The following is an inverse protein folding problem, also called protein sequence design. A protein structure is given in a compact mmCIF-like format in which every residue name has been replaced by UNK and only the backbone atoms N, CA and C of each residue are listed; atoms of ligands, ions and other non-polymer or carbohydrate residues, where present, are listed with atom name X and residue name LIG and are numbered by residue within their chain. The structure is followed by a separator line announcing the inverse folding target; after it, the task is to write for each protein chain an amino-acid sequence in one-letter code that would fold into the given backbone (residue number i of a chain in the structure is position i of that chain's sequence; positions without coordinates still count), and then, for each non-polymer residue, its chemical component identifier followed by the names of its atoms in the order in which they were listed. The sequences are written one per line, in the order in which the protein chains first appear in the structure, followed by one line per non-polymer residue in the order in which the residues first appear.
data_IF_452538692432
#
_entry.id   IF_452538692432
#
_cell.length_a   1.000
_cell.length_b   1.000
_cell.length_c   1.000
_cell.angle_alpha   90.00
_cell.angle_beta   90.00
_cell.angle_gamma   90.00
#
_symmetry.space_group_name_H-M   'P 1'
#
loop_
_entity.id
_entity.type
_entity.pdbx_description
1 polymer ?
#
# COMPACT_ATOMS: atom_id res chain seq x y z
N UNK A 1 -26.74 -5.45 -52.38
CA UNK A 1 -26.48 -5.30 -54.35
C UNK A 1 -25.81 -6.93 -54.46
N UNK A 2 -25.85 -7.22 -55.45
CA UNK A 2 -25.23 -8.79 -56.89
C UNK A 2 -24.20 -9.39 -56.25
N UNK A 3 -24.38 -10.61 -55.82
CA UNK A 3 -24.43 -11.93 -57.12
C UNK A 3 -22.82 -12.42 -57.65
N UNK A 4 -23.18 -13.72 -57.84
CA UNK A 4 -22.34 -14.29 -57.59
C UNK A 4 -21.82 -15.79 -56.79
N UNK A 5 -21.40 -17.17 -57.41
CA UNK A 5 -21.99 -17.77 -58.50
C UNK A 5 -21.06 -19.31 -57.84
N UNK A 6 -21.88 -20.29 -58.34
CA UNK A 6 -21.12 -21.75 -58.35
C UNK A 6 -21.63 -22.59 -57.67
N UNK A 7 -22.72 -23.36 -58.01
CA UNK A 7 -23.01 -25.00 -59.12
C UNK A 7 -22.03 -25.79 -58.78
N UNK A 8 -22.86 -26.70 -58.10
CA UNK A 8 -23.27 -27.94 -58.33
C UNK A 8 -22.13 -29.45 -59.73
N UNK A 9 -21.50 -29.77 -58.86
CA UNK A 9 -21.33 -31.45 -60.05
C UNK A 9 -21.63 -32.52 -59.01
N UNK A 10 -22.13 -33.37 -59.62
CA UNK A 10 -22.90 -34.48 -59.36
C UNK A 10 -21.83 -35.77 -59.32
N UNK A 11 -22.07 -36.85 -58.59
CA UNK A 11 -22.12 -38.08 -58.78
C UNK A 11 -20.45 -38.66 -58.65
N UNK A 12 -20.51 -39.47 -58.08
CA UNK A 12 -20.21 -41.05 -58.56
C UNK A 12 -19.92 -42.09 -56.82
N UNK A 13 -21.12 -42.62 -57.22
CA UNK A 13 -21.44 -44.33 -56.13
C UNK A 13 -19.86 -45.30 -56.73
N UNK A 14 -19.13 -45.38 -55.72
CA UNK A 14 -17.93 -46.40 -56.11
C UNK A 14 -17.65 -47.32 -54.72
N UNK A 15 -18.78 -48.35 -54.70
CA UNK A 15 -18.21 -49.70 -53.55
C UNK A 15 -17.31 -50.29 -53.79
N UNK A 16 -16.63 -50.52 -52.92
CA UNK A 16 -15.42 -51.56 -52.87
C UNK A 16 -15.42 -51.88 -51.74
N UNK A 17 -15.65 -52.88 -51.10
CA UNK A 17 -14.97 -53.45 -49.93
C UNK A 17 -13.97 -54.38 -49.76
N UNK A 18 -13.19 -53.98 -48.98
CA UNK A 18 -11.71 -54.74 -48.50
C UNK A 18 -11.36 -54.90 -47.33
N UNK A 19 -11.63 -56.69 -46.90
CA UNK A 19 -11.62 -56.80 -45.46
C UNK A 19 -9.54 -56.81 -45.14
N UNK A 20 -9.28 -56.71 -43.84
CA UNK A 20 -7.96 -57.25 -43.23
C UNK A 20 -6.92 -56.33 -43.30
N UNK A 21 -6.38 -55.60 -42.18
CA UNK A 21 -5.80 -56.55 -41.22
C UNK A 21 -6.36 -55.02 -39.73
N UNK A 22 -5.55 -56.09 -38.43
CA UNK A 22 -6.10 -54.78 -37.33
C UNK A 22 -4.68 -54.38 -37.88
N UNK A 23 -4.31 -53.20 -37.71
CA UNK A 23 -3.48 -52.30 -37.56
C UNK A 23 -3.31 -52.03 -35.69
N UNK A 24 -2.18 -53.20 -35.22
CA UNK A 24 -1.85 -52.60 -33.71
C UNK A 24 -1.32 -51.58 -33.74
N UNK A 25 -1.92 -50.41 -33.83
CA UNK A 25 -1.97 -48.68 -33.24
C UNK A 25 -1.60 -48.94 -31.63
N UNK A 26 -0.62 -48.93 -31.83
CA UNK A 26 0.30 -49.11 -30.12
C UNK A 26 -0.22 -48.49 -29.78
N UNK A 27 -1.14 -48.19 -28.70
CA UNK A 27 -1.89 -47.41 -27.56
C UNK A 27 -0.45 -47.59 -26.82
N UNK A 28 0.48 -46.56 -27.03
CA UNK A 28 1.35 -45.98 -25.98
C UNK A 28 0.27 -45.10 -25.35
N UNK A 29 -0.98 -45.49 -24.11
CA UNK A 29 -1.16 -44.88 -23.22
C UNK A 29 -0.15 -43.99 -22.84
N UNK A 30 -0.37 -42.98 -23.05
CA UNK A 30 0.41 -41.90 -22.35
C UNK A 30 0.04 -41.62 -20.78
N UNK A 31 1.07 -42.53 -20.05
CA UNK A 31 0.29 -42.63 -18.55
C UNK A 31 0.02 -41.92 -18.16
N UNK A 32 -1.47 -41.24 -17.83
CA UNK A 32 -1.73 -40.13 -17.21
C UNK A 32 -1.67 -40.04 -15.94
N UNK A 33 -0.66 -39.08 -15.75
CA UNK A 33 -0.42 -38.19 -14.19
C UNK A 33 -1.82 -37.68 -13.82
N UNK A 34 -1.94 -38.73 -12.47
CA UNK A 34 -3.18 -38.05 -12.03
C UNK A 34 -2.41 -36.86 -11.18
N UNK A 35 -3.16 -35.95 -11.81
CA UNK A 35 -2.98 -34.33 -10.95
C UNK A 35 -4.29 -33.18 -10.51
N UNK A 36 -5.03 -34.71 -9.80
CA UNK A 36 -6.01 -33.87 -9.08
C UNK A 36 -5.51 -33.39 -7.33
N UNK A 37 -6.62 -32.43 -7.38
CA UNK A 37 -6.60 -31.43 -6.39
C UNK A 37 -6.03 -32.61 -4.85
N UNK A 38 -5.61 -32.42 -3.85
CA UNK A 38 -4.41 -32.96 -2.93
C UNK A 38 -3.53 -34.38 -3.11
N UNK A 39 -3.34 -34.60 -4.84
CA UNK A 39 -2.14 -35.38 -5.26
C UNK A 39 -0.70 -34.47 -4.30
N UNK A 40 -0.27 -35.90 -3.78
CA UNK A 40 1.24 -35.62 -3.55
C UNK A 40 2.44 -35.47 -4.81
N UNK A 41 3.25 -34.29 -4.88
CA UNK A 41 3.85 -34.30 -6.30
C UNK A 41 5.39 -34.71 -5.51
N UNK A 42 6.10 -35.33 -6.24
CA UNK A 42 7.44 -36.11 -5.69
C UNK A 42 8.41 -34.85 -6.68
N UNK A 43 10.02 -34.68 -6.09
CA UNK A 43 10.65 -34.88 -6.90
C UNK A 43 11.09 -35.55 -7.69
N UNK A 44 12.78 -35.03 -8.34
CA UNK A 44 13.42 -36.05 -8.95
C UNK A 44 14.36 -37.48 -7.71
N UNK A 45 14.40 -36.83 -7.00
CA UNK A 45 14.61 -37.74 -5.53
C UNK A 45 14.02 -38.56 -4.69
N UNK A 46 12.68 -38.45 -5.51
CA UNK A 46 11.67 -39.10 -4.56
C UNK A 46 11.29 -38.66 -3.50
N UNK A 47 11.78 -37.57 -2.81
CA UNK A 47 11.15 -37.36 -1.87
C UNK A 47 10.04 -35.69 -2.05
N UNK A 48 9.13 -36.09 -0.86
CA UNK A 48 7.95 -34.90 -1.12
C UNK A 48 8.31 -33.14 -1.65
N UNK A 49 8.02 -32.90 -2.69
CA UNK A 49 8.15 -31.44 -3.40
C UNK A 49 6.73 -30.64 -2.57
N UNK A 50 5.37 -31.30 -2.76
CA UNK A 50 4.23 -30.54 -2.40
C UNK A 50 2.94 -31.50 -2.46
N UNK A 51 1.91 -30.46 -2.41
CA UNK A 51 0.36 -31.04 -2.95
C UNK A 51 0.46 -29.95 -4.08
N UNK A 52 -0.98 -30.85 -4.79
CA UNK A 52 -1.57 -30.16 -5.99
C UNK A 52 -2.31 -29.26 -5.01
N UNK A 53 -2.30 -28.00 -5.38
CA UNK A 53 -3.98 -27.13 -5.09
C UNK A 53 -4.74 -26.72 -6.19
N UNK A 54 -3.87 -26.67 -7.08
CA UNK A 54 -5.51 -26.75 -8.29
C UNK A 54 -4.64 -27.12 -9.33
N UNK A 55 -5.73 -27.85 -10.28
CA UNK A 55 -5.31 -27.96 -11.70
C UNK A 55 -6.02 -27.55 -12.62
N UNK A 56 -5.57 -26.47 -13.71
CA UNK A 56 -6.34 -25.86 -14.33
C UNK A 56 -6.03 -26.32 -15.70
N UNK A 57 -6.67 -26.80 -16.49
CA UNK A 57 -6.50 -27.25 -17.87
C UNK A 57 -4.60 -27.67 -17.89
N UNK A 58 -3.77 -26.66 -18.86
CA UNK A 58 -2.16 -27.25 -19.14
C UNK A 58 -1.70 -26.68 -18.13
N UNK A 59 -2.17 -26.35 -16.98
CA UNK A 59 -1.30 -25.58 -15.83
C UNK A 59 -1.98 -26.26 -14.36
N UNK A 60 -1.01 -26.42 -13.63
CA UNK A 60 -0.97 -27.12 -12.44
C UNK A 60 -0.33 -26.54 -11.54
N UNK A 61 -0.94 -26.00 -10.05
CA UNK A 61 -0.61 -25.02 -9.38
C UNK A 61 -0.07 -26.45 -7.95
N UNK A 62 1.17 -26.47 -7.70
CA UNK A 62 1.58 -27.26 -6.24
C UNK A 62 2.04 -26.32 -5.11
N UNK A 63 1.38 -26.70 -4.25
CA UNK A 63 1.83 -26.10 -2.93
C UNK A 63 2.88 -26.70 -1.97
N UNK A 64 4.28 -26.14 -1.89
CA UNK A 64 5.57 -26.24 -1.92
C UNK A 64 5.83 -26.83 -0.14
N UNK A 65 4.44 -26.56 0.41
CA UNK A 65 4.73 -25.88 2.12
C UNK A 65 5.03 -24.56 1.57
N UNK A 66 4.67 -23.87 3.58
CA UNK A 66 5.61 -22.57 3.69
C UNK A 66 4.97 -21.59 3.25
N UNK A 67 3.61 -21.62 3.00
CA UNK A 67 2.87 -20.35 1.63
C UNK A 67 3.46 -19.82 0.43
N UNK A 68 4.16 -21.03 -0.16
CA UNK A 68 4.92 -20.99 -1.31
C UNK A 68 4.03 -21.86 -2.11
N UNK A 69 3.50 -21.38 -3.39
CA UNK A 69 2.99 -22.16 -4.65
C UNK A 69 3.76 -21.58 -6.20
N UNK A 70 3.82 -22.86 -6.81
CA UNK A 70 4.35 -22.55 -7.91
C UNK A 70 3.40 -23.33 -9.09
N UNK A 71 3.26 -22.53 -10.06
CA UNK A 71 2.19 -22.97 -11.61
C UNK A 71 3.04 -23.86 -12.09
N UNK A 72 3.19 -24.96 -12.31
CA UNK A 72 4.17 -25.77 -13.79
C UNK A 72 3.13 -26.54 -14.54
N UNK A 73 3.50 -26.44 -15.76
CA UNK A 73 2.71 -27.19 -17.17
C UNK A 73 2.86 -28.18 -16.45
N UNK A 74 1.56 -29.13 -16.82
CA UNK A 74 1.27 -30.43 -16.54
C UNK A 74 2.03 -31.14 -17.79
N UNK A 75 2.59 -31.48 -18.13
CA UNK A 75 3.87 -31.98 -19.33
C UNK A 75 4.63 -32.00 -18.62
N UNK A 76 5.05 -31.17 -17.36
CA UNK A 76 6.51 -31.20 -16.83
C UNK A 76 6.55 -32.17 -15.82
N UNK A 77 5.37 -32.59 -15.39
CA UNK A 77 4.93 -34.01 -14.87
C UNK A 77 5.28 -35.27 -15.27
N UNK A 78 6.04 -35.90 -14.84
CA UNK A 78 6.48 -37.57 -15.21
C UNK A 78 5.32 -38.33 -13.86
N UNK A 79 5.53 -39.88 -14.20
CA UNK A 79 4.99 -41.15 -13.53
C UNK A 79 5.93 -41.56 -12.75
N UNK A 80 6.09 -41.60 -12.13
CA UNK A 80 7.17 -43.10 -10.67
C UNK A 80 5.85 -43.57 -9.94
N UNK A 81 6.49 -44.78 -9.59
CA UNK A 81 5.69 -45.86 -8.27
C UNK A 81 5.31 -45.12 -7.29
N UNK A 82 5.96 -44.12 -6.81
CA UNK A 82 5.30 -43.36 -5.53
C UNK A 82 4.29 -42.04 -5.84
N UNK A 83 3.93 -41.89 -6.97
CA UNK A 83 3.49 -40.32 -7.57
C UNK A 83 3.27 -39.42 -8.78
N UNK A 84 2.97 -38.46 -9.06
CA UNK A 84 3.25 -37.65 -10.03
C UNK A 84 4.88 -37.28 -9.46
N UNK A 85 5.84 -36.70 -10.58
CA UNK A 85 6.67 -37.00 -10.38
C UNK A 85 7.27 -35.16 -11.47
N UNK A 86 8.47 -34.33 -10.44
CA UNK A 86 8.97 -33.47 -11.84
C UNK A 86 10.48 -33.68 -11.68
N UNK A 87 11.29 -33.46 -12.79
CA UNK A 87 12.56 -33.68 -13.01
C UNK A 87 13.62 -33.07 -12.34
N UNK A 88 13.15 -32.11 -11.01
CA UNK A 88 14.11 -30.66 -10.47
C UNK A 88 13.42 -31.33 -9.07
N UNK A 89 14.72 -31.02 -8.22
CA UNK A 89 14.55 -31.26 -7.13
C UNK A 89 13.98 -30.30 -6.03
N UNK A 90 13.47 -30.85 -5.33
CA UNK A 90 12.86 -29.39 -4.45
C UNK A 90 13.78 -28.40 -3.56
N UNK A 91 14.88 -28.64 -3.72
CA UNK A 91 15.83 -27.95 -3.23
C UNK A 91 15.73 -26.36 -4.38
N UNK A 92 16.37 -26.79 -6.17
CA UNK A 92 15.69 -26.49 -7.48
C UNK A 92 14.34 -25.22 -6.59
N UNK A 93 13.51 -25.80 -7.00
CA UNK A 93 12.29 -25.40 -7.07
C UNK A 93 11.68 -24.29 -5.66
N UNK A 94 12.47 -24.59 -4.73
CA UNK A 94 12.33 -23.44 -3.58
C UNK A 94 13.37 -22.40 -4.16
N UNK A 95 14.81 -23.30 -4.56
CA UNK A 95 15.48 -21.52 -5.14
C UNK A 95 14.98 -20.90 -6.54
N UNK A 96 14.22 -21.64 -7.40
CA UNK A 96 13.60 -21.12 -8.11
C UNK A 96 12.21 -20.05 -7.77
N UNK A 97 11.77 -20.58 -6.84
CA UNK A 97 10.52 -19.70 -6.30
C UNK A 97 11.35 -18.28 -5.42
N UNK A 98 12.41 -18.65 -4.78
CA UNK A 98 12.68 -17.41 -3.96
C UNK A 98 13.75 -16.23 -4.67
N UNK A 99 13.88 -17.01 -6.18
CA UNK A 99 14.23 -16.17 -7.54
C UNK A 99 13.65 -15.30 -7.73
N UNK A 100 12.38 -15.87 -8.34
CA UNK A 100 11.52 -15.26 -8.43
C UNK A 100 10.73 -14.19 -7.72
N UNK A 101 10.27 -14.79 -6.75
CA UNK A 101 10.24 -13.48 -5.27
C UNK A 101 11.01 -12.77 -5.65
N UNK A 102 12.06 -12.56 -5.14
CA UNK A 102 13.50 -12.13 -5.52
C UNK A 102 13.11 -11.02 -6.43
N UNK A 103 13.87 -11.18 -7.42
CA UNK A 103 13.15 -10.83 -8.51
C UNK A 103 12.03 -9.82 -8.76
N UNK A 104 10.88 -10.00 -8.37
CA UNK A 104 9.66 -9.53 -8.41
C UNK A 104 9.75 -8.43 -7.64
N UNK A 105 10.43 -8.40 -6.09
CA UNK A 105 10.85 -7.70 -5.26
C UNK A 105 11.75 -6.23 -5.54
N UNK A 106 12.58 -6.56 -6.68
CA UNK A 106 13.64 -6.22 -7.52
C UNK A 106 12.74 -4.64 -8.38
N UNK A 107 11.97 -5.68 -8.77
CA UNK A 107 11.17 -4.96 -10.15
C UNK A 107 10.45 -4.00 -9.36
N UNK A 108 9.72 -4.21 -8.15
CA UNK A 108 8.50 -3.05 -7.55
C UNK A 108 9.63 -2.28 -6.85
N UNK A 109 10.39 -2.67 -6.32
CA UNK A 109 11.51 -1.41 -6.22
C UNK A 109 12.27 -0.83 -6.59
N UNK A 110 12.76 -1.22 -7.94
CA UNK A 110 12.93 -0.35 -9.25
C UNK A 110 11.84 0.33 -10.01
N UNK A 111 10.48 0.40 -9.75
CA UNK A 111 9.43 1.10 -10.10
C UNK A 111 8.97 2.00 -8.71
N UNK A 112 9.05 1.51 -7.61
CA UNK A 112 8.87 2.66 -6.63
C UNK A 112 10.42 3.48 -6.31
N UNK A 113 10.34 4.56 -7.25
CA UNK A 113 10.81 5.51 -7.21
C UNK A 113 10.18 7.02 -7.04
N UNK A 114 10.14 7.91 -6.34
CA UNK A 114 10.00 9.38 -6.29
C UNK A 114 9.62 9.83 -7.80
N UNK A 115 7.91 10.40 -7.65
CA UNK A 115 7.94 10.81 -9.49
C UNK A 115 7.04 9.91 -9.79
N UNK A 116 7.41 8.27 -9.18
CA UNK A 116 6.66 7.48 -10.39
C UNK A 116 4.92 7.41 -10.30
N UNK A 117 4.42 7.19 -11.35
CA UNK A 117 3.15 6.94 -11.43
C UNK A 117 2.73 5.68 -11.22
N UNK A 118 1.62 5.91 -9.84
CA UNK A 118 0.86 4.85 -9.21
C UNK A 118 -0.70 4.79 -9.84
N UNK A 119 -0.75 3.61 -10.18
CA UNK A 119 -2.10 2.92 -11.20
C UNK A 119 -2.66 2.40 -10.14
N UNK A 120 -4.58 2.38 -10.49
CA UNK A 120 -5.34 1.54 -10.05
C UNK A 120 -4.94 0.08 -10.15
N UNK A 121 -5.90 -1.03 -9.59
CA UNK A 121 -6.02 -2.41 -9.99
C UNK A 121 -5.99 -2.87 -11.50
N UNK A 122 -6.72 -1.92 -12.15
CA UNK A 122 -7.15 -1.73 -13.49
C UNK A 122 -5.80 -1.32 -14.28
N UNK A 123 -5.47 -0.79 -13.97
CA UNK A 123 -4.33 -0.15 -14.80
C UNK A 123 -4.52 1.11 -15.49
N UNK A 124 -5.51 1.78 -16.10
CA UNK A 124 -6.61 2.48 -16.51
C UNK A 124 -5.90 3.64 -15.96
N UNK A 125 -6.35 4.09 -14.65
CA UNK A 125 -6.03 5.28 -14.06
C UNK A 125 -4.82 5.55 -13.08
N UNK A 126 -4.30 6.55 -13.23
CA UNK A 126 -3.69 7.35 -12.20
C UNK A 126 -3.99 7.65 -11.01
N UNK A 127 -3.91 6.98 -9.70
CA UNK A 127 -4.02 7.61 -8.53
C UNK A 127 -3.80 8.55 -8.28
N UNK A 128 -1.82 8.67 -8.56
CA UNK A 128 -1.33 9.41 -7.53
C UNK A 128 0.56 9.63 -8.30
N UNK A 129 0.66 10.11 -8.05
CA UNK A 129 2.83 9.99 -7.92
C UNK A 129 3.29 9.39 -6.69
N UNK A 130 4.52 9.13 -6.88
CA UNK A 130 5.31 8.10 -5.54
C UNK A 130 5.96 9.83 -4.82
N UNK A 131 5.93 10.06 -3.24
CA UNK A 131 6.37 11.51 -3.16
C UNK A 131 8.06 11.43 -2.58
N UNK A 132 7.71 10.47 -1.71
CA UNK A 132 8.53 10.05 -0.86
C UNK A 132 8.35 8.09 -0.83
N UNK A 133 9.51 6.99 -0.92
CA UNK A 133 9.10 5.64 -0.12
C UNK A 133 10.50 5.73 1.12
N UNK A 134 9.76 5.41 2.10
CA UNK A 134 10.47 5.03 4.06
C UNK A 134 9.91 3.84 3.58
N UNK A 135 10.90 3.53 4.89
CA UNK A 135 10.68 1.91 5.38
C UNK A 135 10.17 1.44 5.33
N UNK A 136 8.87 2.00 6.11
CA UNK A 136 7.71 1.41 6.64
C UNK A 136 6.36 2.09 5.66
N UNK A 137 6.64 2.06 4.48
CA UNK A 137 5.59 2.53 3.44
C UNK A 137 6.05 3.70 2.79
N UNK A 138 5.18 3.49 1.39
CA UNK A 138 5.11 4.87 0.52
C UNK A 138 4.13 6.36 0.91
N UNK A 139 5.03 7.60 0.43
CA UNK A 139 3.89 8.36 0.43
C UNK A 139 3.62 8.33 -0.87
N UNK A 140 2.45 8.97 -1.52
CA UNK A 140 1.94 9.37 -2.69
C UNK A 140 1.36 10.66 -2.51
N UNK A 141 1.28 11.24 -3.34
CA UNK A 141 0.50 12.53 -3.60
C UNK A 141 -0.22 12.59 -4.57
N UNK A 142 -1.55 12.54 -4.19
CA UNK A 142 -2.77 12.51 -5.18
C UNK A 142 -3.32 13.77 -5.45
N UNK A 143 -4.60 13.75 -6.26
CA UNK A 143 -4.82 15.59 -6.08
C UNK A 143 -5.71 15.67 -5.38
N UNK A 144 -6.12 15.38 -4.40
CA UNK A 144 -6.77 15.05 -3.62
C UNK A 144 -6.12 15.18 -2.18
N UNK A 145 -4.77 15.26 -1.99
CA UNK A 145 -3.88 14.88 -0.85
C UNK A 145 -2.89 14.26 -0.94
N UNK A 146 -1.87 13.89 0.15
CA UNK A 146 -0.63 12.64 0.35
C UNK A 146 -1.48 11.79 1.26
N UNK A 147 -1.53 10.67 0.80
CA UNK A 147 -1.62 9.48 1.54
C UNK A 147 -0.09 8.46 1.75
N UNK A 148 -0.03 8.02 2.78
CA UNK A 148 0.31 6.79 3.21
C UNK A 148 -0.07 5.28 2.90
N UNK A 149 0.91 4.56 2.13
CA UNK A 149 0.42 3.42 1.75
C UNK A 149 1.32 2.34 1.74
N UNK A 150 0.93 1.08 2.72
CA UNK A 150 2.34 0.22 3.04
C UNK A 150 2.95 -0.50 1.28
N UNK A 151 3.73 -0.62 1.92
CA UNK A 151 4.73 -1.22 0.41
C UNK A 151 4.01 -2.27 0.10
N UNK A 152 3.30 -3.00 0.38
CA UNK A 152 2.57 -4.51 0.25
C UNK A 152 1.32 -4.12 -0.68
N UNK A 153 0.72 -3.19 -0.44
CA UNK A 153 -0.32 -2.68 -1.29
C UNK A 153 0.29 -1.91 -2.63
N UNK A 154 1.42 -2.46 -3.51
CA UNK A 154 1.86 -1.80 -4.30
C UNK A 154 2.32 -3.26 -5.07
N UNK A 155 2.53 -3.14 -6.40
CA UNK A 155 2.43 -4.35 -7.21
C UNK A 155 2.81 -3.97 -8.66
N UNK A 156 3.71 -4.80 -9.75
CA UNK A 156 3.31 -4.47 -10.98
C UNK A 156 2.80 -4.97 -11.68
N UNK A 157 1.34 -4.08 -12.54
CA UNK A 157 0.50 -4.49 -13.08
C UNK A 157 1.06 -4.41 -14.80
N UNK A 158 0.25 -4.78 -15.62
CA UNK A 158 1.23 -4.96 -17.32
C UNK A 158 1.20 -3.17 -17.52
N UNK A 159 0.27 -2.23 -16.76
CA UNK A 159 0.79 -0.75 -17.88
C UNK A 159 1.76 -0.37 -16.20
N UNK A 160 2.45 -1.21 -15.41
CA UNK A 160 3.40 -0.53 -14.98
C UNK A 160 2.96 -0.67 -13.52
N UNK A 161 3.14 0.33 -12.28
CA UNK A 161 3.05 0.14 -10.88
C UNK A 161 1.76 0.66 -10.79
N UNK A 162 1.07 -0.28 -10.02
CA UNK A 162 -0.16 -0.26 -9.37
C UNK A 162 -0.08 -0.63 -8.07
N UNK A 163 -1.42 -0.50 -7.36
CA UNK A 163 -1.96 -0.73 -6.29
C UNK A 163 -3.41 -1.32 -6.15
N UNK A 164 -3.77 -2.33 -5.34
CA UNK A 164 -4.92 -3.66 -5.02
C UNK A 164 -5.98 -2.14 -5.10
N UNK A 165 -6.35 -1.15 -4.80
CA UNK A 165 -7.40 -0.34 -4.74
C UNK A 165 -7.85 0.16 -6.35
N UNK A 166 -9.25 0.24 -6.99
CA UNK A 166 -9.84 1.29 -7.50
C UNK A 166 -9.57 2.74 -7.63
N UNK A 167 -9.38 3.14 -8.70
CA UNK A 167 -9.34 4.69 -8.22
C UNK A 167 -10.98 5.22 -7.52
N UNK A 168 -12.04 4.92 -7.68
CA UNK A 168 -13.23 4.75 -6.97
C UNK A 168 -13.11 4.77 -5.36
N UNK A 169 -12.63 3.43 -5.12
CA UNK A 169 -12.16 3.26 -3.67
C UNK A 169 -11.06 4.36 -3.28
N UNK A 170 -10.24 4.14 -4.01
CA UNK A 170 -9.19 5.59 -3.63
C UNK A 170 -9.67 6.47 -3.31
N UNK A 171 -10.64 6.91 -4.28
CA UNK A 171 -11.39 8.41 -3.91
C UNK A 171 -12.13 8.59 -3.46
N UNK A 172 -13.09 7.65 -3.06
CA UNK A 172 -14.14 7.78 -1.95
C UNK A 172 -13.68 7.63 -0.28
N UNK A 173 -12.35 6.96 -0.22
CA UNK A 173 -11.84 6.68 0.99
C UNK A 173 -11.05 8.63 1.09
N UNK A 174 -10.28 8.95 0.32
CA UNK A 174 -10.36 10.47 0.23
C UNK A 174 -11.07 11.22 0.68
N UNK A 175 -12.30 11.26 0.11
CA UNK A 175 -13.34 12.16 0.20
C UNK A 175 -14.30 12.10 1.34
N UNK A 176 -13.90 11.03 2.58
CA UNK A 176 -14.32 10.51 3.56
C UNK A 176 -13.67 11.50 4.48
N UNK A 177 -12.33 11.26 4.27
CA UNK A 177 -11.30 11.74 4.93
C UNK A 177 -11.75 13.51 5.06
N UNK A 178 -11.38 13.49 3.58
CA UNK A 178 -11.13 15.47 3.43
C UNK A 178 -12.98 16.12 4.25
N UNK A 179 -14.11 14.81 4.06
CA UNK A 179 -15.24 15.50 4.77
C UNK A 179 -15.30 15.50 6.03
N UNK A 180 -14.35 14.51 6.63
CA UNK A 180 -14.43 14.46 7.78
C UNK A 180 -13.69 16.06 8.81
N UNK A 181 -12.14 15.97 7.84
CA UNK A 181 -11.41 17.27 8.18
C UNK A 181 -12.08 18.95 7.85
N UNK A 182 -13.25 18.35 6.89
CA UNK A 182 -14.29 19.81 6.71
C UNK A 182 -15.36 20.21 7.99
N UNK A 183 -16.00 18.63 8.33
CA UNK A 183 -16.87 18.86 9.58
C UNK A 183 -15.58 19.16 10.53
N UNK A 184 -14.64 18.86 10.57
CA UNK A 184 -13.64 18.73 12.24
C UNK A 184 -13.60 20.49 11.90
N UNK A 185 -13.36 21.24 10.86
CA UNK A 185 -12.86 22.70 10.89
C UNK A 185 -14.40 23.22 11.07
N UNK A 186 -15.29 22.88 10.75
CA UNK A 186 -16.50 23.78 10.45
C UNK A 186 -16.67 23.64 12.16
N UNK A 187 -16.71 22.31 12.54
CA UNK A 187 -17.08 22.53 14.39
C UNK A 187 -15.53 23.42 15.05
N UNK A 188 -15.00 23.74 14.90
CA UNK A 188 -13.79 24.52 15.21
C UNK A 188 -14.45 26.03 15.37
N UNK A 189 -15.10 25.96 13.88
CA UNK A 189 -15.37 27.59 13.26
C UNK A 189 -16.82 27.98 14.38
N UNK A 190 -17.90 26.73 14.50
CA UNK A 190 -18.60 27.18 15.17
C UNK A 190 -18.28 27.20 16.82
N UNK A 191 -17.01 26.85 17.51
CA UNK A 191 -16.83 26.89 18.85
C UNK A 191 -16.08 28.04 18.80
N UNK A 192 -15.73 28.80 18.10
CA UNK A 192 -15.03 29.93 18.14
C UNK A 192 -15.72 31.68 18.24
N UNK A 193 -16.31 31.28 19.21
CA UNK A 193 -17.17 32.66 19.79
C UNK A 193 -16.65 33.04 20.96
N UNK A 194 -16.76 34.51 20.72
CA UNK A 194 -16.02 35.28 21.71
C UNK A 194 -16.60 34.76 23.16
N UNK A 195 -15.98 34.93 23.78
CA UNK A 195 -15.78 34.18 25.60
C UNK A 195 -15.99 33.01 25.54
N UNK A 196 -16.18 32.00 24.54
CA UNK A 196 -15.88 30.37 24.62
C UNK A 196 -14.52 30.05 25.16
N UNK A 197 -14.04 29.47 25.93
CA UNK A 197 -13.21 28.72 26.90
C UNK A 197 -12.31 28.19 26.20
N UNK A 198 -11.20 28.24 25.63
CA UNK A 198 -9.80 27.73 25.16
C UNK A 198 -9.27 26.71 26.07
N UNK A 199 -9.29 25.48 25.74
CA UNK A 199 -8.71 24.53 26.73
C UNK A 199 -7.03 24.15 26.19
N UNK A 200 -6.04 23.11 26.99
CA UNK A 200 -5.25 23.06 26.63
C UNK A 200 -5.53 21.41 25.80
N UNK A 201 -4.41 20.90 25.13
CA UNK A 201 -4.46 19.76 24.15
C UNK A 201 -4.97 18.68 25.01
N UNK A 202 -4.91 18.52 26.31
CA UNK A 202 -5.29 17.27 27.31
C UNK A 202 -6.44 17.90 27.72
N UNK A 203 -6.83 18.61 27.67
CA UNK A 203 -8.64 19.19 28.15
C UNK A 203 -8.48 19.58 29.21
N UNK A 204 -7.30 19.47 30.14
CA UNK A 204 -7.26 19.36 31.62
C UNK A 204 -7.18 21.16 31.91
N UNK A 205 -6.67 22.09 31.68
CA UNK A 205 -6.38 23.29 31.73
C UNK A 205 -7.58 24.46 31.05
N UNK A 206 -7.68 25.37 31.02
CA UNK A 206 -8.41 26.15 30.55
C UNK A 206 -7.42 27.40 30.51
N UNK A 207 -7.08 27.55 29.12
CA UNK A 207 -5.57 28.51 28.75
C UNK A 207 -6.24 30.33 28.36
N UNK A 208 -7.41 29.86 28.22
CA UNK A 208 -8.40 31.46 27.88
C UNK A 208 -9.46 31.64 27.48
N UNK A 209 -10.12 32.78 27.01
CA UNK A 209 -11.15 32.77 26.18
C UNK A 209 -10.67 33.23 25.11
N UNK A 210 -11.61 33.17 23.87
CA UNK A 210 -11.95 33.59 22.74
C UNK A 210 -12.01 34.89 22.92
N UNK A 211 -11.24 35.95 22.28
CA UNK A 211 -11.34 37.44 22.14
C UNK A 211 -12.40 37.71 20.50
N UNK A 212 -11.40 37.07 19.95
CA UNK A 212 -12.04 37.25 18.04
C UNK A 212 -11.42 36.28 17.37
N UNK A 213 -12.09 36.07 16.16
CA UNK A 213 -11.45 34.78 15.71
C UNK A 213 -11.54 34.94 14.15
N UNK A 214 -10.78 34.90 13.74
CA UNK A 214 -10.51 35.28 12.14
C UNK A 214 -10.56 33.65 10.81
N UNK A 215 -10.54 34.10 9.95
CA UNK A 215 -9.82 33.42 8.83
C UNK A 215 -8.60 32.67 9.17
N UNK A 216 -7.87 33.17 9.69
CA UNK A 216 -6.40 33.01 9.79
C UNK A 216 -5.99 33.24 11.01
N UNK A 217 -5.85 33.57 12.05
CA UNK A 217 -6.04 33.89 13.64
C UNK A 217 -6.86 33.70 14.47
N UNK A 218 -6.62 33.63 15.65
CA UNK A 218 -7.30 33.47 16.92
C UNK A 218 -6.80 34.35 17.84
N UNK A 219 -7.27 35.36 18.25
CA UNK A 219 -7.05 36.32 19.40
C UNK A 219 -7.97 35.46 20.46
N UNK A 220 -7.01 34.72 21.79
CA UNK A 220 -7.27 34.76 23.41
C UNK A 220 -6.83 35.08 24.37
N UNK A 221 -7.39 35.41 25.04
CA UNK A 221 -7.63 36.34 26.36
C UNK A 221 -7.40 35.53 27.36
N UNK A 222 -5.85 35.45 27.95
CA UNK A 222 -5.38 34.71 29.23
C UNK A 222 -5.86 34.72 30.43
N UNK A 223 -6.15 34.00 31.31
CA UNK A 223 -6.77 34.40 33.08
C UNK A 223 -5.99 35.85 33.49
N UNK A 224 -4.85 36.37 32.98
CA UNK A 224 -3.41 36.83 33.11
C UNK A 224 -4.57 38.46 32.76
N UNK A 225 -4.93 38.41 31.05
CA UNK A 225 -5.73 39.28 30.92
C UNK A 225 -4.73 39.59 29.32
N UNK A 226 -3.31 38.73 28.99
CA UNK A 226 -3.13 38.61 28.36
C UNK A 226 -3.65 38.46 26.73
N UNK A 227 -3.35 39.08 25.38
CA UNK A 227 -3.73 39.11 24.42
C UNK A 227 -2.93 38.32 23.90
N UNK A 228 -2.93 36.58 23.30
CA UNK A 228 -2.31 35.99 22.35
C UNK A 228 -3.10 35.73 21.04
N UNK A 229 -2.38 36.13 19.77
CA UNK A 229 -2.50 35.63 18.60
C UNK A 229 -2.14 33.95 18.25
N UNK A 230 -2.99 33.16 17.85
CA UNK A 230 -2.82 31.76 17.89
C UNK A 230 -3.35 31.76 16.19
N UNK A 231 -2.56 31.08 15.19
CA UNK A 231 -2.99 30.08 14.04
C UNK A 231 -4.10 29.54 14.31
N UNK A 232 -5.56 30.18 13.50
CA UNK A 232 -6.36 29.25 13.48
C UNK A 232 -6.20 27.26 13.29
N UNK A 233 -5.55 27.08 12.42
CA UNK A 233 -5.05 25.68 12.50
C UNK A 233 -4.78 24.84 13.88
N UNK A 234 -3.82 26.09 14.96
CA UNK A 234 -3.37 25.68 16.03
C UNK A 234 -4.82 25.23 17.32
N UNK A 235 -5.93 24.97 16.75
CA UNK A 235 -7.34 24.70 17.25
C UNK A 235 -8.07 23.50 16.98
N UNK A 236 -8.64 23.05 17.59
CA UNK A 236 -9.19 21.64 17.21
C UNK A 236 -10.37 21.16 18.16
N UNK A 237 -11.21 20.46 18.21
CA UNK A 237 -12.23 19.99 18.85
C UNK A 237 -12.00 18.92 19.68
N UNK A 238 -12.19 18.91 21.00
CA UNK A 238 -12.30 18.06 21.86
C UNK A 238 -13.35 17.66 22.35
N UNK A 239 -13.24 16.04 23.23
CA UNK A 239 -14.49 15.48 23.69
C UNK A 239 -14.59 16.01 24.87
N UNK A 240 -14.09 17.82 25.29
CA UNK A 240 -14.40 18.92 26.14
C UNK A 240 -14.69 19.99 25.18
N UNK A 241 -14.93 19.95 24.42
CA UNK A 241 -14.67 21.58 23.84
C UNK A 241 -13.49 21.72 22.74
N UNK A 242 -13.90 23.85 22.48
CA UNK A 242 -12.30 23.94 22.40
C UNK A 242 -11.55 23.67 22.79
N UNK A 243 -10.29 23.47 22.24
CA UNK A 243 -8.91 23.24 22.46
C UNK A 243 -7.88 23.68 21.79
N UNK A 244 -6.73 24.16 21.92
CA UNK A 244 -5.62 24.43 21.39
C UNK A 244 -4.66 23.39 21.39
N UNK A 245 -4.01 22.94 20.34
CA UNK A 245 -2.73 22.32 20.17
C UNK A 245 -1.28 22.25 20.61
N UNK A 246 -1.21 23.27 21.77
CA UNK A 246 -0.73 23.31 22.99
C UNK A 246 -0.75 22.72 24.13
N UNK A 247 0.37 22.44 24.74
CA UNK A 247 0.24 21.84 26.51
C UNK A 247 -0.24 23.57 27.01
N UNK A 248 -0.55 23.60 28.74
CA UNK A 248 -0.19 24.59 28.88
C UNK A 248 0.96 25.55 29.32
N UNK A 249 2.17 24.83 28.75
CA UNK A 249 3.70 24.97 29.32
C UNK A 249 4.09 25.68 27.63
N UNK A 250 3.69 25.19 26.53
CA UNK A 250 3.96 26.00 25.39
C UNK A 250 2.89 26.85 25.25
N UNK A 251 1.79 27.13 25.94
CA UNK A 251 0.98 28.27 25.47
C UNK A 251 1.47 28.97 26.76
N UNK A 252 1.55 28.71 27.49
CA UNK A 252 2.52 29.85 28.68
C UNK A 252 3.97 30.40 28.13
N UNK A 253 4.62 29.55 27.26
CA UNK A 253 5.78 30.42 26.67
C UNK A 253 5.33 30.83 25.46
N UNK A 254 4.40 30.97 24.92
CA UNK A 254 4.17 31.37 23.43
C UNK A 254 3.55 32.90 24.07
N UNK A 255 2.74 33.13 25.41
CA UNK A 255 2.24 34.82 25.75
C UNK A 255 3.48 35.34 26.19
N UNK A 256 4.53 34.67 26.86
CA UNK A 256 5.54 34.71 27.52
C UNK A 256 6.49 35.67 26.09
N UNK A 257 6.81 34.99 24.87
CA UNK A 257 7.38 35.81 23.82
C UNK A 257 6.51 36.96 23.29
N UNK A 258 4.99 36.84 23.42
CA UNK A 258 4.54 37.56 22.74
C UNK A 258 4.08 38.94 23.53
N UNK A 259 4.34 39.05 24.59
CA UNK A 259 4.19 40.06 25.89
C UNK A 259 5.61 40.52 26.14
N UNK A 260 6.63 39.81 25.41
CA UNK A 260 8.23 40.51 25.15
C UNK A 260 8.61 40.12 27.16
N UNK A 261 8.41 39.62 27.85
CA UNK A 261 9.19 39.19 29.14
C UNK A 261 10.31 37.88 28.50
N UNK A 262 10.96 38.72 28.49
CA UNK A 262 12.57 37.47 28.52
C UNK A 262 12.07 36.36 30.04
N UNK A 263 12.47 35.06 28.72
CA UNK A 263 12.17 33.80 29.43
C UNK A 263 13.26 33.50 30.54
N UNK A 264 12.82 33.68 31.50
CA UNK A 264 14.36 32.80 32.60
C UNK A 264 14.72 31.78 32.19
N UNK A 265 15.43 31.90 31.46
CA UNK A 265 16.55 30.64 31.19
C UNK A 265 17.11 30.69 32.81
N UNK A 266 16.90 28.96 33.05
CA UNK A 266 17.20 28.20 34.32
C UNK A 266 19.12 28.27 34.24
N UNK A 267 19.21 29.65 34.84
CA UNK A 267 20.99 29.59 35.11
C UNK A 267 21.29 28.45 36.26
N UNK A 268 21.43 27.32 35.51
CA UNK A 268 21.81 26.47 36.66
C UNK A 268 23.11 25.94 36.19
N UNK A 269 23.93 26.64 35.45
CA UNK A 269 25.56 25.85 35.80
C UNK A 269 26.28 27.01 35.82
N UNK A 270 27.41 26.69 37.12
CA UNK A 270 28.59 26.76 37.41
C UNK A 270 29.36 28.23 36.98
N UNK A 271 29.88 29.07 37.81
CA UNK A 271 31.68 29.20 38.26
C UNK A 271 32.14 28.30 37.16
N UNK A 272 33.25 28.68 36.01
CA UNK A 272 34.93 28.45 36.57
C UNK A 272 35.03 29.11 35.14
N UNK A 273 36.02 29.65 34.95
CA UNK A 273 37.26 30.09 34.40
C UNK A 273 37.28 31.13 32.89
N UNK A 274 38.09 32.17 33.32
CA UNK A 274 39.62 33.01 32.56
C UNK A 274 38.69 33.75 31.21
N UNK A 275 38.94 35.02 31.35
CA UNK A 275 39.42 35.46 30.42
C UNK A 275 40.23 36.74 31.10
N UNK A 276 41.41 36.83 30.74
CA UNK A 276 42.64 37.71 31.07
C UNK A 276 42.18 38.67 30.54
N UNK A 277 42.35 39.69 31.09
CA UNK A 277 42.68 41.44 30.72
C UNK A 277 44.34 41.15 30.54
N UNK A 278 45.02 42.09 29.57
CA UNK A 278 44.79 43.42 28.70
C UNK A 278 46.30 43.53 27.79
N UNK A 279 46.21 43.97 26.61
CA UNK A 279 47.37 44.45 26.11
C UNK A 279 47.12 45.85 25.84
N UNK A 280 47.59 47.37 26.90
CA UNK A 280 47.61 48.48 26.31
C UNK A 280 48.68 49.33 27.08
N UNK A 281 49.99 49.70 26.22
CA UNK A 281 50.86 50.45 26.56
C UNK A 281 51.25 50.86 27.81
#
# INVERSE_FOLDING_TARGET
MRKLAGFVATFSLGMAAVVAAPAMAQDAAAATVDLSVGTKVFDSEGAELGTVSSAQGANVVVDLGEGKQVTLPANSFGKLEQGPTIGATKAQVMAAVDQAAAGNEAKLTAALQPGADVRGVNGNSILGKVKLVAADGVVLTSPTGDVKLPRSAFFIGQAGLATSFTAEQFAAAMQEVNTAAAADDAAVAAALVAGTDVRSLKGAAVLGKVKSASADAVVVTTPSGDDVSLPRSAFLMSPAGLAAAYTAEQFAAAVAQATGEPAQQADATAAADATVEQPAN
#
